data_IF_672246592854
#
_entry.id   IF_672246592854
#
_cell.length_a   1.000
_cell.length_b   1.000
_cell.length_c   1.000
_cell.angle_alpha   90.00
_cell.angle_beta   90.00
_cell.angle_gamma   90.00
#
_symmetry.space_group_name_H-M   'P 1'
#
loop_
_entity.id
_entity.type
_entity.pdbx_description
1 polymer ?
#
# COMPACT_ATOMS: atom_id res chain seq x y z
N UNK A 1 -1.82 48.98 -7.41
CA UNK A 1 -2.25 47.86 -7.97
C UNK A 1 -3.01 47.03 -7.17
N UNK A 2 -4.22 46.85 -7.30
CA UNK A 2 -5.77 46.79 -6.16
C UNK A 2 -5.49 45.77 -4.68
N UNK A 3 -5.28 45.65 -3.37
CA UNK A 3 -5.43 45.56 -2.96
C UNK A 3 -5.84 44.02 -3.26
N UNK A 4 -6.11 42.96 -2.48
CA UNK A 4 -7.27 42.00 -2.63
C UNK A 4 -8.05 42.00 -1.72
N UNK A 5 -8.92 42.79 -1.49
CA UNK A 5 -10.05 42.70 -0.40
C UNK A 5 -10.79 41.79 -0.06
N UNK A 6 -10.35 40.45 -0.11
CA UNK A 6 -11.29 39.34 0.18
C UNK A 6 -11.80 39.99 1.58
N UNK A 7 -13.49 39.85 1.76
CA UNK A 7 -13.91 40.01 2.60
C UNK A 7 -14.02 39.30 4.01
N UNK A 8 -13.02 40.00 5.06
CA UNK A 8 -13.49 39.03 6.53
C UNK A 8 -14.40 38.40 6.60
N UNK A 9 -14.12 36.86 6.69
CA UNK A 9 -14.64 35.75 6.65
C UNK A 9 -15.44 36.49 8.11
N UNK A 10 -16.71 36.19 8.28
CA UNK A 10 -17.67 36.52 9.40
C UNK A 10 -17.25 35.66 10.31
N UNK A 11 -16.90 35.80 11.86
CA UNK A 11 -16.65 34.82 12.33
C UNK A 11 -18.05 33.35 12.94
N UNK A 12 -18.55 32.77 11.94
CA UNK A 12 -19.60 32.21 11.87
C UNK A 12 -18.84 31.13 13.51
N UNK A 13 -20.38 31.58 14.24
CA UNK A 13 -20.35 30.38 15.36
C UNK A 13 -19.74 28.92 15.19
N UNK A 14 -18.74 28.66 15.91
CA UNK A 14 -18.01 27.21 16.24
C UNK A 14 -19.12 26.17 15.94
N UNK A 15 -19.49 25.50 14.89
CA UNK A 15 -20.39 24.04 15.05
C UNK A 15 -20.50 23.26 16.34
N UNK A 16 -22.00 23.58 16.48
CA UNK A 16 -22.19 22.20 17.67
C UNK A 16 -22.56 20.70 17.54
N UNK A 17 -22.53 19.89 17.72
CA UNK A 17 -23.29 18.75 17.34
C UNK A 17 -24.83 18.76 17.50
N UNK A 18 -25.54 19.45 18.24
CA UNK A 18 -26.99 19.63 18.69
C UNK A 18 -27.30 20.74 17.41
N UNK A 19 -26.61 21.63 17.16
CA UNK A 19 -27.22 22.52 16.28
C UNK A 19 -26.68 21.80 15.03
N UNK A 20 -25.70 21.14 14.49
CA UNK A 20 -25.77 20.14 13.58
C UNK A 20 -26.81 19.20 13.19
N UNK A 21 -27.25 18.84 14.68
CA UNK A 21 -28.85 17.64 14.36
C UNK A 21 -30.15 18.71 14.11
N UNK A 22 -29.95 19.82 14.84
CA UNK A 22 -30.96 20.45 14.27
C UNK A 22 -31.33 21.02 13.21
N UNK A 23 -30.35 21.32 11.94
CA UNK A 23 -29.74 21.61 10.99
C UNK A 23 -30.66 20.82 10.09
N UNK A 24 -29.64 19.15 10.51
CA UNK A 24 -30.31 18.07 9.66
C UNK A 24 -32.04 17.59 9.50
N UNK A 25 -32.73 17.78 11.00
CA UNK A 25 -34.15 17.48 11.32
C UNK A 25 -34.48 19.09 10.20
N UNK A 26 -34.54 20.14 10.38
CA UNK A 26 -34.87 21.38 9.11
C UNK A 26 -34.68 21.37 8.04
N UNK A 27 -33.58 20.38 7.55
CA UNK A 27 -33.46 20.11 5.93
C UNK A 27 -34.21 18.97 5.67
N UNK A 28 -34.60 17.67 6.43
CA UNK A 28 -34.86 16.81 6.23
C UNK A 28 -36.75 16.60 6.32
N UNK A 29 -36.77 17.14 7.33
CA UNK A 29 -38.33 17.24 8.35
C UNK A 29 -38.28 15.98 9.20
N UNK A 30 -37.22 15.06 9.17
CA UNK A 30 -37.15 13.63 10.00
C UNK A 30 -36.66 13.92 11.44
N UNK A 31 -36.76 13.37 12.36
CA UNK A 31 -36.57 13.40 13.79
C UNK A 31 -35.14 12.52 13.78
N UNK A 32 -33.91 12.94 14.42
CA UNK A 32 -33.04 12.52 14.84
C UNK A 32 -33.34 11.19 15.66
N UNK A 33 -33.39 9.98 14.86
CA UNK A 33 -33.34 8.57 15.53
C UNK A 33 -31.96 7.98 16.29
N UNK A 34 -31.50 7.16 16.64
CA UNK A 34 -30.14 6.49 17.26
C UNK A 34 -29.09 6.71 15.89
N UNK A 35 -29.85 6.34 14.84
CA UNK A 35 -28.91 5.77 13.89
C UNK A 35 -28.63 7.22 13.12
N UNK A 36 -29.18 8.02 12.72
CA UNK A 36 -29.31 9.11 12.41
C UNK A 36 -28.09 10.60 13.35
N UNK A 37 -28.38 9.95 14.51
CA UNK A 37 -27.53 10.67 16.15
C UNK A 37 -26.22 10.20 15.73
N UNK A 38 -25.89 8.45 15.39
CA UNK A 38 -24.43 8.37 15.97
C UNK A 38 -23.71 8.55 14.51
N UNK A 39 -24.47 8.64 13.09
CA UNK A 39 -24.21 9.07 12.00
C UNK A 39 -23.68 10.76 11.79
N UNK A 40 -24.68 11.61 12.46
CA UNK A 40 -24.31 12.81 12.72
C UNK A 40 -23.27 12.95 13.69
N UNK A 41 -23.05 12.50 14.69
CA UNK A 41 -21.45 12.05 15.78
C UNK A 41 -20.55 11.73 14.81
N UNK A 42 -20.45 11.06 14.27
CA UNK A 42 -19.03 9.98 13.46
C UNK A 42 -18.85 11.59 12.70
N UNK A 43 -19.31 12.19 11.88
CA UNK A 43 -19.51 13.21 10.98
C UNK A 43 -18.80 14.73 11.79
N UNK A 44 -19.14 14.96 13.08
CA UNK A 44 -18.78 15.72 13.99
C UNK A 44 -17.11 15.70 14.64
N UNK A 45 -17.28 13.97 14.58
CA UNK A 45 -15.28 14.47 15.36
C UNK A 45 -14.99 14.39 14.49
N UNK A 46 -15.08 14.50 12.86
CA UNK A 46 -14.01 15.09 11.96
C UNK A 46 -14.19 16.60 11.72
N UNK A 47 -15.12 16.99 12.58
CA UNK A 47 -15.04 18.49 12.05
C UNK A 47 -14.70 19.43 12.44
N UNK A 48 -13.80 20.85 12.08
CA UNK A 48 -12.54 21.30 11.81
C UNK A 48 -13.38 22.90 11.69
N UNK A 49 -13.40 24.05 12.34
CA UNK A 49 -14.06 25.10 11.87
C UNK A 49 -13.23 25.81 11.09
N UNK A 50 -11.85 25.45 11.29
CA UNK A 50 -11.04 26.51 10.27
C UNK A 50 -10.53 25.52 8.67
N UNK A 51 -11.04 24.51 8.75
CA UNK A 51 -10.75 23.96 7.23
C UNK A 51 -11.90 24.66 6.30
N UNK A 52 -12.84 24.76 6.41
CA UNK A 52 -14.40 25.05 5.81
C UNK A 52 -14.86 26.26 6.13
N UNK A 53 -14.38 27.17 6.53
CA UNK A 53 -15.04 28.19 7.35
C UNK A 53 -16.12 28.99 6.58
N UNK A 54 -16.53 28.80 5.08
CA UNK A 54 -17.37 29.29 4.39
C UNK A 54 -18.73 28.13 4.07
N UNK A 55 -18.21 27.12 4.97
CA UNK A 55 -19.27 26.02 5.08
C UNK A 55 -20.16 26.10 6.51
N UNK A 56 -21.41 26.49 6.43
CA UNK A 56 -21.84 26.38 7.56
C UNK A 56 -22.83 25.35 8.00
N UNK A 57 -23.05 25.32 9.11
CA UNK A 57 -24.05 24.20 9.99
C UNK A 57 -24.99 23.34 8.83
N UNK A 58 -25.92 24.08 8.53
CA UNK A 58 -26.85 24.16 7.55
C UNK A 58 -26.43 23.11 6.40
N UNK A 59 -25.66 23.94 5.61
CA UNK A 59 -25.09 23.41 4.53
C UNK A 59 -24.15 21.77 4.68
N UNK A 60 -23.97 21.96 5.67
CA UNK A 60 -22.82 20.28 6.20
C UNK A 60 -23.91 19.51 6.41
N UNK A 61 -25.12 19.82 7.34
CA UNK A 61 -26.35 19.06 7.46
C UNK A 61 -26.84 18.56 6.19
N UNK A 62 -26.85 19.55 4.92
CA UNK A 62 -27.30 19.22 4.06
C UNK A 62 -26.55 18.09 3.29
N UNK A 63 -25.55 18.42 2.99
CA UNK A 63 -25.14 17.20 2.15
C UNK A 63 -24.71 16.00 3.11
N UNK A 64 -24.83 15.73 4.12
CA UNK A 64 -24.89 14.27 4.94
C UNK A 64 -26.05 14.53 4.97
N UNK A 65 -27.20 15.08 4.96
CA UNK A 65 -29.00 14.19 4.79
C UNK A 65 -28.96 13.71 3.24
N UNK A 66 -28.13 14.08 2.22
CA UNK A 66 -28.17 13.99 1.14
C UNK A 66 -27.37 12.29 0.67
N UNK A 67 -26.25 12.73 1.63
CA UNK A 67 -25.30 11.37 1.55
C UNK A 67 -26.42 9.97 2.33
N UNK A 68 -26.80 10.09 3.33
CA UNK A 68 -27.47 9.44 4.70
C UNK A 68 -29.04 8.54 4.03
N UNK A 69 -29.40 9.38 3.49
CA UNK A 69 -30.46 9.05 1.91
C UNK A 69 -30.09 8.23 0.62
N UNK A 70 -29.04 8.54 0.06
CA UNK A 70 -28.59 7.92 -1.48
C UNK A 70 -27.72 6.47 -0.27
N UNK A 71 -27.23 6.45 0.98
CA UNK A 71 -26.63 5.07 1.33
C UNK A 71 -27.91 3.97 1.97
N UNK A 72 -28.81 4.71 2.50
CA UNK A 72 -30.21 3.93 3.20
C UNK A 72 -30.92 3.14 1.68
N UNK A 73 -30.91 3.79 -0.07
CA UNK A 73 -30.91 3.36 -0.99
C UNK A 73 -30.19 2.69 -1.59
N UNK A 74 -28.81 2.68 -1.21
CA UNK A 74 -27.80 1.69 -1.93
C UNK A 74 -28.36 -0.11 -1.66
N UNK A 75 -28.23 -0.74 -2.88
CA UNK A 75 -29.02 -2.09 -3.24
C UNK A 75 -27.66 -2.99 -2.78
N UNK A 76 -27.71 -4.16 -2.24
CA UNK A 76 -26.87 -5.14 -2.18
C UNK A 76 -25.72 -4.98 -3.28
N UNK A 77 -24.74 -5.25 -2.92
CA UNK A 77 -23.69 -5.21 -4.37
C UNK A 77 -23.81 -4.47 -5.36
N UNK A 78 -24.67 -3.40 -5.24
CA UNK A 78 -24.04 -1.67 -6.01
C UNK A 78 -22.80 -1.39 -6.52
N UNK A 79 -22.19 -0.75 -7.33
CA UNK A 79 -21.11 -0.28 -7.93
C UNK A 79 -20.66 0.47 -6.44
N UNK A 80 -19.50 1.52 -6.35
CA UNK A 80 -19.47 2.54 -5.80
C UNK A 80 -20.31 4.07 -6.39
N UNK A 81 -20.54 4.82 -5.80
CA UNK A 81 -21.23 5.89 -6.18
C UNK A 81 -20.65 6.50 -5.86
N UNK A 82 -19.57 7.05 -6.71
CA UNK A 82 -18.84 8.76 -6.94
C UNK A 82 -19.40 10.15 -7.80
N UNK A 83 -19.03 10.82 -7.15
CA UNK A 83 -19.45 12.20 -7.59
C UNK A 83 -18.36 13.26 -7.11
N UNK A 84 -18.14 13.98 -8.39
CA UNK A 84 -17.09 14.89 -8.08
C UNK A 84 -17.43 16.10 -8.64
N UNK A 85 -17.73 17.14 -7.68
CA UNK A 85 -17.96 18.29 -8.34
C UNK A 85 -18.58 19.43 -7.52
N UNK A 86 -19.05 20.75 -7.37
CA UNK A 86 -19.77 21.66 -6.70
C UNK A 86 -20.00 21.18 -5.55
N UNK A 87 -19.26 21.79 -4.14
CA UNK A 87 -20.18 21.65 -3.31
C UNK A 87 -21.43 22.90 -3.15
N UNK A 88 -22.68 22.17 -2.79
CA UNK A 88 -23.48 23.25 -2.63
C UNK A 88 -24.03 23.48 -1.65
N UNK A 89 -24.33 24.61 -0.88
CA UNK A 89 -25.21 25.67 0.03
C UNK A 89 -26.75 24.44 0.24
N UNK A 90 -27.22 24.63 1.79
CA UNK A 90 -28.84 24.55 1.87
C UNK A 90 -29.52 25.15 0.61
N UNK A 91 -29.25 26.07 0.61
CA UNK A 91 -29.87 27.18 -0.59
C UNK A 91 -29.77 26.64 -1.88
N UNK A 92 -29.11 25.73 -2.24
CA UNK A 92 -28.52 25.36 -3.46
C UNK A 92 -27.31 26.01 -4.24
N UNK A 93 -26.86 27.16 -3.36
CA UNK A 93 -26.30 28.50 -4.11
C UNK A 93 -24.52 27.66 -4.07
N UNK A 94 -23.39 27.56 -4.73
CA UNK A 94 -22.35 27.08 -4.89
C UNK A 94 -21.48 28.19 -3.59
N UNK A 95 -21.07 26.60 -2.50
CA UNK A 95 -20.38 27.30 -1.63
C UNK A 95 -18.73 27.52 -1.58
N UNK A 96 -18.36 27.85 -2.99
CA UNK A 96 -17.09 28.40 -3.16
C UNK A 96 -16.21 27.07 -3.15
N UNK A 97 -16.56 25.62 -2.69
CA UNK A 97 -15.78 24.46 -2.89
C UNK A 97 -16.29 23.37 -3.86
N UNK A 98 -15.32 22.31 -4.41
CA UNK A 98 -16.06 21.46 -5.16
C UNK A 98 -15.97 20.10 -4.06
N UNK A 99 -16.51 19.29 -3.87
CA UNK A 99 -16.30 18.06 -3.12
C UNK A 99 -16.51 16.64 -3.90
N UNK A 100 -15.86 16.01 -3.86
CA UNK A 100 -15.85 14.30 -3.56
C UNK A 100 -16.92 13.72 -2.48
N UNK A 101 -17.74 12.71 -3.00
CA UNK A 101 -18.67 12.17 -2.91
C UNK A 101 -18.76 10.56 -2.61
N UNK A 102 -18.08 9.28 -1.55
CA UNK A 102 -18.35 8.40 -2.14
C UNK A 102 -19.25 7.32 -1.54
N UNK A 103 -19.86 6.54 -1.87
CA UNK A 103 -21.05 5.99 -1.07
C UNK A 103 -20.95 4.44 -1.64
N UNK A 104 -21.12 3.30 -0.62
CA UNK A 104 -20.72 2.06 -0.58
C UNK A 104 -20.49 1.13 -0.08
N UNK A 105 -20.58 -0.38 -0.05
CA UNK A 105 -20.35 -0.97 1.45
C UNK A 105 -18.78 -0.61 1.90
N UNK A 106 -19.40 -0.65 3.03
CA UNK A 106 -18.38 -0.47 4.35
C UNK A 106 -16.79 -1.51 4.21
N UNK A 107 -15.51 -1.04 4.32
CA UNK A 107 -14.67 -2.21 4.10
C UNK A 107 -13.70 -1.55 4.02
N UNK A 108 -12.30 -2.14 4.24
CA UNK A 108 -10.68 -1.75 4.85
C UNK A 108 -10.20 -1.05 3.44
N UNK A 109 -9.72 -0.01 4.27
CA UNK A 109 -8.62 0.91 2.97
C UNK A 109 -9.21 1.85 2.10
N UNK A 110 -10.85 2.10 2.37
CA UNK A 110 -11.68 3.18 1.55
C UNK A 110 -10.94 4.39 1.84
N UNK A 111 -10.88 4.96 2.78
CA UNK A 111 -10.06 6.52 3.22
C UNK A 111 -9.01 6.71 2.71
N UNK A 112 -8.21 5.73 2.82
CA UNK A 112 -6.65 5.86 2.61
C UNK A 112 -6.43 6.13 1.23
N UNK A 113 -7.35 5.10 0.67
CA UNK A 113 -7.38 5.25 -1.05
C UNK A 113 -7.95 6.39 -1.30
N UNK A 114 -8.82 6.81 -1.07
CA UNK A 114 -9.21 8.24 -1.60
C UNK A 114 -8.61 9.42 -1.20
N UNK A 115 -7.78 9.25 0.13
CA UNK A 115 -7.04 10.20 -0.09
C UNK A 115 -5.63 10.66 -0.45
N UNK A 116 -4.97 9.01 -0.92
CA UNK A 116 -3.54 8.77 -1.64
C UNK A 116 -3.98 8.78 -3.56
N UNK A 117 -5.41 9.10 -3.76
CA UNK A 117 -5.48 9.23 -4.78
C UNK A 117 -5.82 10.71 -5.23
N UNK A 118 -6.47 11.52 -4.25
CA UNK A 118 -6.64 13.13 -4.62
C UNK A 118 -5.01 13.93 -3.99
N UNK A 119 -4.26 12.84 -3.46
CA UNK A 119 -2.84 13.42 -3.19
C UNK A 119 -2.09 13.02 -4.64
N UNK A 120 -2.25 12.31 -5.31
CA UNK A 120 -1.50 11.92 -6.83
C UNK A 120 -1.83 12.89 -7.52
N UNK A 121 -3.21 12.79 -7.54
CA UNK A 121 -3.96 14.12 -8.19
C UNK A 121 -3.51 15.90 -8.24
N UNK A 122 -3.04 15.66 -7.16
CA UNK A 122 -2.12 17.46 -6.33
C UNK A 122 -3.37 17.86 -6.11
N UNK A 123 -4.33 17.36 -5.20
CA UNK A 123 -5.70 18.02 -5.09
C UNK A 123 -5.23 18.21 -3.59
N UNK A 124 -5.81 20.02 -3.40
CA UNK A 124 -6.07 19.95 -1.96
C UNK A 124 -7.23 20.17 -0.97
N UNK A 125 -7.05 19.24 0.03
CA UNK A 125 -8.12 18.34 0.63
C UNK A 125 -8.27 19.93 1.60
N UNK A 126 -9.47 20.08 1.97
CA UNK A 126 -9.60 21.09 3.02
C UNK A 126 -10.80 20.49 4.02
N UNK A 127 -11.46 19.43 4.09
CA UNK A 127 -11.78 18.65 4.92
C UNK A 127 -12.44 17.41 4.58
N UNK A 128 -12.00 16.61 5.30
CA UNK A 128 -12.12 15.10 5.53
C UNK A 128 -13.68 14.60 6.26
N UNK A 129 -14.58 14.17 6.08
CA UNK A 129 -16.06 13.30 6.73
C UNK A 129 -16.19 12.02 6.47
N UNK A 130 -16.16 11.00 7.33
CA UNK A 130 -16.50 9.26 7.01
C UNK A 130 -17.18 9.04 7.69
N UNK A 131 -18.45 9.47 8.36
CA UNK A 131 -19.53 8.92 8.80
C UNK A 131 -20.15 7.12 8.12
N UNK A 132 -20.61 6.64 9.16
CA UNK A 132 -20.98 5.14 8.27
C UNK A 132 -22.46 4.68 8.53
N UNK A 133 -23.21 4.98 7.70
CA UNK A 133 -24.20 4.74 7.63
C UNK A 133 -24.94 3.22 7.59
N UNK A 134 -26.37 2.59 7.96
CA UNK A 134 -27.12 1.78 7.90
C UNK A 134 -27.07 1.59 6.92
N UNK A 135 -26.98 0.34 5.99
CA UNK A 135 -27.74 -0.09 4.64
C UNK A 135 -28.50 -1.23 4.78
N UNK A 136 -28.22 -1.59 3.04
CA UNK A 136 -29.85 -2.71 3.57
C UNK A 136 -28.81 -4.24 3.45
N UNK A 137 -27.54 -4.07 3.64
CA UNK A 137 -26.84 -5.40 3.60
C UNK A 137 -25.69 -5.71 4.51
N UNK A 138 -25.92 -4.08 5.09
CA UNK A 138 -24.82 -3.87 6.38
C UNK A 138 -24.17 -2.73 6.64
N UNK A 139 -23.03 -2.11 6.74
CA UNK A 139 -22.68 -0.77 7.20
C UNK A 139 -21.99 -0.07 5.57
N UNK A 140 -22.56 1.14 5.47
CA UNK A 140 -22.26 1.83 4.34
C UNK A 140 -21.69 2.93 4.31
N UNK A 141 -20.40 2.92 4.19
CA UNK A 141 -19.23 3.73 3.86
C UNK A 141 -19.70 5.01 3.05
N UNK A 142 -20.25 6.20 4.01
CA UNK A 142 -20.31 7.79 3.41
C UNK A 142 -19.16 8.92 3.58
N UNK A 143 -17.87 8.90 2.60
CA UNK A 143 -17.10 9.77 2.96
C UNK A 143 -17.33 10.71 1.87
N UNK A 144 -17.09 12.01 2.44
CA UNK A 144 -17.20 13.57 1.79
C UNK A 144 -15.99 14.07 2.03
N UNK A 145 -15.32 14.54 1.26
CA UNK A 145 -13.88 14.98 0.94
C UNK A 145 -14.25 16.74 0.64
N UNK A 146 -14.36 17.58 0.89
CA UNK A 146 -14.67 18.77 0.96
C UNK A 146 -13.16 19.33 0.29
N UNK A 147 -12.68 19.86 -0.88
CA UNK A 147 -11.79 20.34 -1.87
C UNK A 147 -12.23 21.53 -2.52
N UNK A 148 -10.61 22.08 -2.68
CA UNK A 148 -10.71 23.23 -3.54
C UNK A 148 -10.76 23.57 -5.01
N UNK A 149 -12.15 24.12 -5.47
CA UNK A 149 -12.38 24.27 -6.94
C UNK A 149 -11.83 23.57 -8.29
N UNK A 150 -12.30 22.94 -8.94
CA UNK A 150 -11.29 22.16 -9.79
C UNK A 150 -12.00 22.45 -11.42
N UNK A 151 -11.56 22.49 -12.20
CA UNK A 151 -12.15 22.68 -13.67
C UNK A 151 -12.66 21.14 -14.22
N UNK A 152 -13.63 21.51 -15.05
CA UNK A 152 -14.63 20.17 -14.96
C UNK A 152 -13.83 18.62 -15.48
N UNK A 153 -12.86 19.38 -16.56
CA UNK A 153 -11.82 18.37 -16.86
C UNK A 153 -10.87 17.63 -15.78
N UNK A 154 -10.64 18.24 -14.80
CA UNK A 154 -9.41 17.87 -13.54
C UNK A 154 -11.11 16.65 -12.81
N UNK A 155 -12.02 16.92 -12.90
CA UNK A 155 -13.04 16.21 -11.84
C UNK A 155 -13.58 14.90 -12.62
N UNK A 156 -13.44 15.15 -13.66
CA UNK A 156 -13.83 13.81 -14.43
C UNK A 156 -12.30 13.03 -14.49
N UNK A 157 -11.42 13.20 -15.04
CA UNK A 157 -10.20 12.70 -14.63
C UNK A 157 -9.92 11.95 -13.04
N UNK A 158 -10.38 13.13 -12.22
CA UNK A 158 -10.85 12.83 -10.62
C UNK A 158 -11.55 11.48 -10.16
N UNK A 159 -12.83 11.54 -10.82
CA UNK A 159 -13.63 10.94 -11.01
C UNK A 159 -13.51 9.00 -11.38
N UNK A 160 -13.00 9.18 -12.88
CA UNK A 160 -12.00 8.13 -12.98
C UNK A 160 -10.92 7.15 -12.55
N UNK A 161 -9.83 8.02 -11.86
CA UNK A 161 -8.99 7.35 -10.49
C UNK A 161 -9.55 6.74 -9.72
N UNK A 162 -10.58 7.46 -9.17
CA UNK A 162 -10.88 7.29 -7.82
C UNK A 162 -11.73 5.96 -8.15
N UNK A 163 -13.11 6.22 -9.19
CA UNK A 163 -13.22 5.06 -9.45
C UNK A 163 -12.51 3.30 -9.67
N UNK A 164 -11.13 3.22 -9.82
CA UNK A 164 -10.63 2.80 -10.14
C UNK A 164 -9.51 2.66 -9.19
N UNK A 165 -9.22 3.30 -7.91
CA UNK A 165 -9.42 3.03 -6.89
C UNK A 165 -10.18 2.30 -5.92
N UNK A 166 -11.17 2.22 -5.91
CA UNK A 166 -12.59 2.05 -5.82
C UNK A 166 -12.84 0.22 -5.83
N UNK A 167 -12.02 -0.07 -7.50
CA UNK A 167 -12.19 -1.57 -8.32
C UNK A 167 -10.78 -2.20 -7.70
N UNK A 168 -9.82 -1.58 -7.42
CA UNK A 168 -8.62 -1.93 -6.57
C UNK A 168 -8.78 -2.71 -5.32
N UNK A 169 -9.72 -1.60 -4.57
CA UNK A 169 -9.91 -1.81 -3.12
C UNK A 169 -10.73 -3.04 -2.95
N UNK A 170 -12.41 -2.74 -3.51
CA UNK A 170 -13.00 -4.09 -3.35
C UNK A 170 -12.79 -5.56 -4.13
N UNK A 171 -10.97 -5.67 -5.20
CA UNK A 171 -10.49 -7.00 -5.43
C UNK A 171 -10.09 -7.51 -4.92
N UNK A 172 -8.82 -6.13 -3.96
CA UNK A 172 -7.72 -6.95 -2.65
C UNK A 172 -8.74 -7.54 -1.66
N UNK A 173 -10.03 -6.58 -1.23
CA UNK A 173 -10.59 -7.09 -0.11
C UNK A 173 -11.52 -8.74 -0.50
N UNK A 174 -12.26 -8.65 -1.34
CA UNK A 174 -13.18 -9.66 -2.00
C UNK A 174 -11.87 -11.13 -2.21
N UNK A 175 -10.78 -10.83 -2.37
CA UNK A 175 -9.93 -11.74 -2.64
C UNK A 175 -9.28 -12.10 -1.68
N UNK A 176 -9.30 -11.55 -0.56
CA UNK A 176 -7.90 -11.84 0.48
C UNK A 176 -8.11 -12.98 1.14
N UNK A 177 -9.23 -13.69 1.60
CA UNK A 177 -9.38 -15.16 1.40
C UNK A 177 -8.46 -16.00 0.79
N UNK A 178 -8.75 -15.92 -0.54
CA UNK A 178 -8.07 -16.77 -1.66
C UNK A 178 -6.55 -16.43 -2.14
N UNK A 179 -6.07 -15.40 -1.46
CA UNK A 179 -5.22 -15.10 -1.01
C UNK A 179 -3.94 -15.53 0.17
N UNK A 180 -5.07 -15.52 1.00
CA UNK A 180 -4.30 -16.21 2.24
C UNK A 180 -4.05 -17.94 2.08
N UNK A 181 -5.60 -18.32 0.98
CA UNK A 181 -5.28 -19.91 1.01
C UNK A 181 -4.30 -20.61 0.24
N UNK A 182 -3.65 -19.58 -0.56
CA UNK A 182 -2.34 -19.70 -1.75
C UNK A 182 -1.75 -19.36 -0.93
N UNK A 183 -1.26 -18.63 0.29
CA UNK A 183 0.25 -17.91 1.44
C UNK A 183 0.23 -20.12 1.69
N UNK A 184 -1.08 -20.43 2.16
CA UNK A 184 -1.09 -21.29 3.51
C UNK A 184 -0.55 -22.43 2.31
N UNK A 185 -0.80 -22.69 0.73
CA UNK A 185 -0.54 -23.92 0.24
C UNK A 185 0.61 -23.53 -0.13
N UNK A 186 1.28 -22.33 -0.01
CA UNK A 186 2.65 -21.86 -0.03
C UNK A 186 3.62 -22.96 0.62
N UNK A 187 3.50 -22.38 2.24
CA UNK A 187 3.91 -22.25 3.10
C UNK A 187 3.60 -24.08 2.97
N UNK A 188 2.73 -24.88 2.88
CA UNK A 188 2.33 -26.11 3.36
C UNK A 188 3.42 -27.02 2.27
N UNK A 189 3.61 -26.29 0.80
CA UNK A 189 4.93 -27.04 0.01
C UNK A 189 6.28 -27.13 0.20
N UNK A 190 6.71 -25.56 1.10
CA UNK A 190 7.85 -25.65 1.47
C UNK A 190 8.04 -27.11 2.53
N UNK A 191 7.05 -26.61 3.42
CA UNK A 191 7.03 -27.90 4.54
C UNK A 191 7.23 -28.92 4.50
N UNK A 192 6.87 -29.39 3.07
CA UNK A 192 6.87 -30.72 2.84
C UNK A 192 8.42 -31.58 2.53
N UNK A 193 9.38 -30.28 2.74
CA UNK A 193 10.89 -30.26 2.39
C UNK A 193 10.99 -30.73 1.16
N UNK A 194 11.52 -30.18 0.12
CA UNK A 194 11.48 -30.16 -1.77
C UNK A 194 13.33 -31.05 -1.53
N UNK A 195 13.59 -31.35 -2.07
CA UNK A 195 14.74 -32.45 -2.40
C UNK A 195 16.01 -30.89 -3.10
N UNK A 196 16.44 -31.21 -2.11
CA UNK A 196 18.36 -29.88 -2.54
C UNK A 196 18.06 -28.86 -1.59
N UNK A 197 17.11 -28.92 -0.90
CA UNK A 197 16.90 -27.27 -0.25
C UNK A 197 17.46 -27.36 1.46
N UNK A 198 18.30 -26.56 2.10
CA UNK A 198 18.47 -26.27 3.48
C UNK A 198 17.44 -26.37 4.03
N UNK A 199 17.37 -27.03 5.35
CA UNK A 199 16.40 -26.99 5.93
C UNK A 199 15.95 -25.67 7.16
N UNK A 200 17.62 -25.58 7.15
CA UNK A 200 17.40 -24.15 7.91
C UNK A 200 16.40 -23.04 7.00
N UNK A 201 17.02 -23.11 5.72
CA UNK A 201 16.44 -21.72 4.84
C UNK A 201 14.86 -22.07 4.68
N UNK A 202 14.63 -23.21 4.74
CA UNK A 202 13.54 -23.56 4.29
C UNK A 202 12.24 -23.08 5.77
N UNK A 203 12.89 -23.31 6.93
CA UNK A 203 12.14 -23.24 8.28
C UNK A 203 12.50 -21.24 8.65
N UNK A 204 13.22 -20.61 7.57
CA UNK A 204 13.41 -19.40 8.00
C UNK A 204 12.35 -18.61 7.26
N UNK A 205 12.29 -19.45 5.26
CA UNK A 205 11.24 -18.99 4.84
C UNK A 205 9.94 -19.03 5.19
N UNK A 206 9.69 -20.09 5.88
CA UNK A 206 8.23 -20.44 6.48
C UNK A 206 7.85 -19.38 7.33
N UNK A 207 8.91 -19.16 8.63
CA UNK A 207 9.04 -17.74 9.48
C UNK A 207 8.84 -16.53 8.32
N UNK A 208 8.92 -16.68 8.04
CA UNK A 208 8.63 -14.51 6.79
C UNK A 208 7.40 -14.97 6.06
N UNK A 209 7.08 -16.26 5.57
CA UNK A 209 5.86 -16.18 5.38
C UNK A 209 4.58 -15.91 6.22
N UNK A 210 4.75 -16.70 7.44
CA UNK A 210 3.81 -16.60 8.52
C UNK A 210 3.61 -15.26 8.91
N UNK A 211 5.04 -14.26 9.17
CA UNK A 211 5.07 -12.97 10.14
C UNK A 211 4.52 -12.39 8.36
N UNK A 212 4.56 -12.50 7.57
CA UNK A 212 3.39 -11.87 6.70
C UNK A 212 2.04 -11.70 6.76
N UNK A 213 1.33 -13.27 6.99
CA UNK A 213 0.40 -13.04 7.50
C UNK A 213 -0.44 -13.04 8.54
N UNK A 214 0.47 -12.50 9.46
CA UNK A 214 0.21 -11.64 10.80
C UNK A 214 0.42 -10.70 10.96
N UNK A 215 -0.31 -9.94 9.99
CA UNK A 215 -0.57 -8.38 9.47
C UNK A 215 0.88 -7.47 9.53
N UNK A 216 1.85 -8.14 9.32
CA UNK A 216 2.95 -7.31 8.32
C UNK A 216 3.16 -7.02 7.22
N UNK A 217 2.13 -7.74 6.42
CA UNK A 217 1.87 -7.48 5.08
C UNK A 217 0.60 -7.24 4.35
N UNK A 218 -0.07 -5.88 3.90
CA UNK A 218 -1.25 -6.20 3.00
C UNK A 218 -1.06 -6.73 1.76
N UNK A 219 -1.89 -7.89 1.76
CA UNK A 219 -2.19 -8.81 0.53
C UNK A 219 -3.26 -7.31 -0.46
N UNK A 220 -2.74 -7.84 -2.21
CA UNK A 220 -3.11 -6.88 -2.96
C UNK A 220 -3.50 -7.12 -3.87
N UNK A 221 -2.37 -8.61 -4.25
CA UNK A 221 -2.86 -9.89 -5.42
C UNK A 221 -2.02 -10.58 -5.47
N UNK A 222 -2.35 -11.62 -6.31
CA UNK A 222 -1.69 -13.22 -6.13
C UNK A 222 -2.10 -13.50 -7.33
N UNK A 223 -0.89 -14.07 -7.90
CA UNK A 223 -0.16 -14.90 -9.52
C UNK A 223 0.05 -16.15 -9.25
N UNK A 224 0.11 -17.53 -9.84
CA UNK A 224 0.44 -18.56 -10.07
C UNK A 224 0.93 -18.43 -11.34
N UNK A 225 2.69 -18.83 -11.29
CA UNK A 225 3.03 -19.15 -12.85
C UNK A 225 4.13 -20.33 -12.97
N UNK A 226 3.57 -20.98 -13.90
CA UNK A 226 4.55 -22.26 -14.15
C UNK A 226 5.83 -22.19 -15.12
N UNK A 227 6.84 -23.16 -14.88
CA UNK A 227 8.02 -22.69 -15.65
C UNK A 227 7.66 -24.22 -16.48
N UNK A 228 7.88 -23.67 -17.24
CA UNK A 228 7.57 -24.63 -18.52
C UNK A 228 9.09 -25.63 -18.78
N UNK A 229 8.42 -26.86 -19.14
CA UNK A 229 9.70 -27.80 -19.52
C UNK A 229 9.75 -28.75 -20.76
N UNK A 230 10.48 -28.50 -21.27
CA UNK A 230 11.04 -29.23 -22.58
C UNK A 230 11.10 -31.18 -22.50
N UNK A 231 11.03 -31.57 -23.77
CA UNK A 231 11.35 -32.93 -23.22
C UNK A 231 12.55 -33.84 -22.90
N UNK A 232 13.60 -33.31 -22.72
CA UNK A 232 14.42 -32.92 -22.12
C UNK A 232 14.35 -32.90 -19.99
N UNK A 233 13.67 -32.17 -19.68
CA UNK A 233 13.30 -32.23 -18.45
C UNK A 233 14.01 -30.63 -18.28
N UNK A 234 14.40 -29.88 -18.98
CA UNK A 234 14.92 -28.83 -18.74
C UNK A 234 14.22 -27.94 -18.54
N UNK A 235 14.45 -26.50 -18.58
CA UNK A 235 13.39 -25.43 -18.79
C UNK A 235 14.02 -24.88 -20.32
N UNK A 236 12.05 -24.96 -20.82
CA UNK A 236 11.73 -24.48 -21.85
C UNK A 236 12.50 -22.93 -22.13
N UNK A 237 13.83 -23.07 -22.51
CA UNK A 237 13.71 -21.98 -23.22
C UNK A 237 12.80 -20.88 -24.30
N UNK A 238 13.32 -19.41 -24.10
CA UNK A 238 12.03 -18.72 -24.49
C UNK A 238 10.83 -18.88 -24.41
N UNK A 239 10.15 -19.98 -23.97
CA UNK A 239 8.88 -20.12 -23.64
C UNK A 239 8.21 -18.89 -22.40
N UNK A 240 6.90 -18.72 -22.97
CA UNK A 240 6.01 -17.65 -21.92
C UNK A 240 5.77 -18.52 -20.56
N UNK A 241 6.06 -17.78 -19.51
CA UNK A 241 5.47 -18.22 -18.25
C UNK A 241 3.91 -18.85 -18.42
N UNK A 242 3.50 -20.10 -18.35
CA UNK A 242 2.05 -20.59 -18.24
C UNK A 242 2.12 -19.29 -17.07
N UNK A 243 0.74 -18.80 -16.68
CA UNK A 243 0.16 -18.50 -15.94
C UNK A 243 -0.95 -19.24 -15.53
N UNK A 244 -1.17 -20.15 -14.42
CA UNK A 244 -1.59 -21.25 -13.62
C UNK A 244 -3.00 -21.70 -13.15
N UNK A 245 -3.27 -20.31 -12.94
CA UNK A 245 -4.86 -19.65 -12.41
C UNK A 245 -4.87 -18.47 -12.69
N UNK A 246 -6.42 -17.98 -12.64
CA UNK A 246 -6.38 -16.64 -12.73
C UNK A 246 -5.82 -15.97 -11.78
N UNK A 247 -5.82 -14.51 -12.00
CA UNK A 247 -5.10 -13.17 -10.79
C UNK A 247 -6.29 -13.14 -10.28
N UNK A 248 -5.42 -12.99 -8.78
CA UNK A 248 -6.07 -12.78 -7.89
C UNK A 248 -6.17 -10.92 -6.95
N UNK A 249 -7.43 -10.37 -6.37
CA UNK A 249 -6.79 -8.71 -6.07
C UNK A 249 -6.73 -7.80 -7.96
N UNK A 250 -5.94 -7.04 -6.76
CA UNK A 250 -5.76 -5.78 -8.51
C UNK A 250 -4.82 -6.54 -9.57
N UNK A 251 -4.57 -8.19 -9.52
CA UNK A 251 -3.84 -8.57 -10.46
C UNK A 251 -4.62 -9.81 -10.82
N UNK A 252 -6.05 -9.31 -11.11
CA UNK A 252 -7.63 -10.21 -12.18
C UNK A 252 -7.30 -9.36 -13.76
N UNK A 253 -6.76 -8.19 -13.47
CA UNK A 253 -6.90 -7.57 -14.84
C UNK A 253 -4.80 -8.00 -15.70
N UNK A 254 -5.35 -9.19 -16.40
CA UNK A 254 -4.02 -9.62 -16.84
C UNK A 254 -3.20 -8.43 -17.45
N UNK A 255 -3.15 -7.30 -17.91
CA UNK A 255 -2.23 -6.49 -18.16
C UNK A 255 -1.79 -5.54 -17.39
N UNK A 256 -2.32 -5.63 -15.75
CA UNK A 256 -1.51 -5.52 -14.90
C UNK A 256 0.14 -6.17 -14.55
N UNK A 257 0.93 -5.79 -14.99
CA UNK A 257 2.52 -6.50 -15.06
C UNK A 257 3.17 -5.67 -14.43
N UNK A 258 3.35 -6.73 -13.30
CA UNK A 258 4.38 -5.97 -11.96
C UNK A 258 6.00 -6.03 -11.78
N UNK A 259 5.98 -6.33 -13.17
CA UNK A 259 7.38 -6.57 -13.10
C UNK A 259 8.21 -6.47 -14.48
N UNK A 260 8.55 -4.97 -14.92
CA UNK A 260 9.10 -4.52 -16.21
C UNK A 260 9.74 -3.57 -16.41
N UNK A 261 10.82 -4.10 -17.26
CA UNK A 261 11.90 -3.11 -18.38
C UNK A 261 11.92 -4.47 -19.65
N UNK A 262 11.56 -4.36 -20.50
CA UNK A 262 11.08 -5.79 -21.37
C UNK A 262 10.51 -7.02 -21.13
N UNK A 263 9.71 -7.45 -21.05
CA UNK A 263 8.92 -8.24 -20.55
C UNK A 263 9.03 -8.31 -19.18
N UNK A 264 7.70 -8.91 -18.67
CA UNK A 264 7.75 -9.78 -17.51
C UNK A 264 8.78 -11.19 -17.72
N UNK A 265 9.38 -12.21 -17.40
CA UNK A 265 9.96 -13.56 -17.33
C UNK A 265 8.70 -14.08 -18.42
N UNK A 266 8.48 -13.45 -19.54
CA UNK A 266 7.35 -14.52 -20.24
C UNK A 266 8.27 -14.98 -21.14
N UNK A 267 9.66 -15.33 -20.95
CA UNK A 267 10.75 -16.07 -21.63
C UNK A 267 11.67 -16.07 -20.78
N UNK A 268 11.67 -18.00 -20.20
CA UNK A 268 13.01 -17.98 -19.27
C UNK A 268 14.42 -17.82 -20.46
N UNK A 269 14.85 -16.92 -20.19
CA UNK A 269 16.65 -16.81 -20.61
C UNK A 269 17.50 -17.28 -20.08
N UNK A 270 18.65 -17.88 -20.80
CA UNK A 270 19.67 -18.65 -19.87
C UNK A 270 20.13 -17.92 -18.62
N UNK A 271 20.44 -16.69 -18.41
CA UNK A 271 20.22 -16.22 -17.17
C UNK A 271 19.81 -16.17 -16.32
N UNK A 272 18.42 -16.20 -16.43
CA UNK A 272 17.38 -16.39 -15.53
C UNK A 272 17.38 -17.67 -15.36
N UNK A 273 17.43 -18.65 -15.95
CA UNK A 273 17.58 -19.82 -15.68
C UNK A 273 18.39 -20.22 -14.97
N UNK A 274 20.13 -19.72 -14.38
CA UNK A 274 21.16 -20.09 -13.60
C UNK A 274 20.48 -19.37 -12.24
N UNK A 275 19.91 -18.42 -12.32
CA UNK A 275 19.09 -17.64 -11.28
C UNK A 275 18.10 -18.40 -10.23
N UNK A 276 16.73 -18.80 -11.28
CA UNK A 276 16.11 -19.90 -10.65
C UNK A 276 16.68 -21.04 -9.83
N UNK A 277 17.95 -21.34 -10.54
CA UNK A 277 18.49 -22.79 -9.84
C UNK A 277 19.37 -22.46 -8.66
N UNK A 278 19.81 -21.48 -8.78
CA UNK A 278 20.43 -21.02 -7.50
C UNK A 278 20.06 -20.08 -6.78
N UNK A 279 18.80 -19.31 -6.59
CA UNK A 279 18.51 -18.16 -5.52
C UNK A 279 17.21 -18.97 -4.96
N UNK A 280 16.94 -18.52 -3.66
CA UNK A 280 16.39 -18.84 -2.44
C UNK A 280 14.92 -18.83 -2.87
N UNK A 281 14.51 -19.94 -2.00
CA UNK A 281 12.89 -20.18 -1.95
C UNK A 281 11.91 -19.06 -1.97
N UNK A 282 12.30 -18.19 -1.64
CA UNK A 282 11.35 -16.71 -1.49
C UNK A 282 12.69 -15.64 -2.10
N UNK A 283 11.66 -14.49 -2.66
CA UNK A 283 12.61 -13.74 -3.23
C UNK A 283 11.48 -12.25 -2.96
N UNK A 284 12.18 -11.36 -2.24
CA UNK A 284 11.34 -9.59 -1.89
C UNK A 284 12.01 -8.58 -3.07
N UNK A 285 11.53 -7.98 -3.54
CA UNK A 285 12.00 -6.55 -4.73
C UNK A 285 10.79 -5.72 -4.39
N UNK A 286 11.00 -4.54 -5.00
CA UNK A 286 10.09 -3.63 -5.64
C UNK A 286 9.42 -3.39 -6.79
N UNK A 287 8.18 -3.39 -6.56
CA UNK A 287 7.37 -3.79 -8.11
C UNK A 287 7.39 -2.08 -8.77
N UNK A 288 6.96 -2.55 -10.20
CA UNK A 288 7.21 -0.61 -10.99
C UNK A 288 5.63 -0.27 -10.79
N UNK A 289 5.29 -0.81 -10.23
CA UNK A 289 3.64 -0.20 -10.22
C UNK A 289 3.26 0.29 -9.16
N UNK A 290 2.22 1.18 -8.56
CA UNK A 290 2.36 1.74 -7.80
C UNK A 290 0.94 1.46 -7.18
N UNK A 291 0.51 1.40 -5.79
CA UNK A 291 -0.61 1.14 -5.50
C UNK A 291 -1.71 1.83 -5.30
N UNK A 292 -2.96 1.76 -6.17
CA UNK A 292 -3.96 2.68 -5.49
C UNK A 292 -4.61 2.41 -4.00
N UNK A 293 -4.55 0.95 -3.47
CA UNK A 293 -5.27 0.16 -2.15
C UNK A 293 -4.32 1.17 -1.07
N UNK A 294 -4.98 1.58 -0.18
CA UNK A 294 -4.46 1.98 1.18
C UNK A 294 -3.67 3.00 0.98
N UNK A 295 -2.48 3.16 0.45
CA UNK A 295 -1.61 4.22 -0.05
C UNK A 295 -0.64 4.49 -1.41
N UNK A 296 -0.40 5.33 -2.04
CA UNK A 296 0.56 6.05 -2.91
C UNK A 296 1.38 5.27 -2.62
N UNK A 297 2.46 3.95 -2.81
CA UNK A 297 3.60 3.51 -2.43
C UNK A 297 4.01 2.87 -4.15
N UNK A 298 5.01 2.43 -4.31
CA UNK A 298 5.46 1.45 -4.50
C UNK A 298 4.79 0.29 -4.58
N UNK A 299 4.29 -0.96 -4.90
CA UNK A 299 4.10 -2.21 -4.22
C UNK A 299 5.33 -2.74 -4.46
N UNK A 300 5.19 -3.78 -2.81
CA UNK A 300 6.13 -5.38 -2.81
C UNK A 300 5.83 -6.18 -3.58
N UNK A 301 6.81 -6.91 -4.30
CA UNK A 301 6.60 -8.15 -4.65
C UNK A 301 7.48 -9.01 -4.26
N UNK A 302 6.80 -10.35 -3.18
CA UNK A 302 7.21 -11.25 -2.77
C UNK A 302 7.02 -12.80 -3.46
N UNK A 303 8.29 -13.01 -4.53
CA UNK A 303 7.74 -14.44 -5.34
C UNK A 303 8.69 -15.92 -4.48
N UNK A 304 7.33 -16.85 -4.44
CA UNK A 304 7.82 -18.09 -3.77
C UNK A 304 7.84 -18.96 -4.48
N UNK A 305 8.66 -19.77 -4.63
CA UNK A 305 9.41 -20.75 -5.92
C UNK A 305 7.84 -22.52 -5.52
N UNK A 306 7.23 -22.75 -6.10
CA UNK A 306 7.88 -24.20 -6.31
C UNK A 306 8.23 -25.05 -6.75
N UNK A 307 8.71 -25.97 -6.23
CA UNK A 307 9.23 -27.31 -6.38
C UNK A 307 8.61 -28.28 -7.43
N UNK A 308 10.03 -28.86 -7.93
CA UNK A 308 9.49 -30.62 -8.64
C UNK A 308 9.73 -31.40 -7.85
N UNK A 309 9.44 -32.91 -7.87
CA UNK A 309 9.65 -34.22 -7.79
C UNK A 309 11.21 -33.95 -7.86
N UNK A 310 12.46 -33.44 -8.66
CA UNK A 310 13.30 -33.50 -8.83
C UNK A 310 13.98 -32.59 -8.13
N UNK A 311 13.26 -31.81 -7.53
CA UNK A 311 14.18 -30.83 -6.52
C UNK A 311 14.58 -29.28 -7.05
N UNK A 312 13.77 -29.22 -8.37
CA UNK A 312 13.94 -27.98 -9.16
C UNK A 312 12.53 -27.34 -9.05
N UNK A 313 13.19 -25.76 -9.16
CA UNK A 313 11.94 -25.06 -9.46
C UNK A 313 10.95 -25.32 -10.47
N UNK A 314 9.84 -25.57 -10.44
CA UNK A 314 8.85 -25.64 -11.24
C UNK A 314 7.73 -24.92 -11.47
N UNK A 315 7.67 -23.87 -10.76
CA UNK A 315 7.00 -22.58 -10.89
C UNK A 315 6.89 -22.01 -9.65
N UNK A 316 6.37 -20.58 -10.00
CA UNK A 316 6.61 -19.41 -9.21
C UNK A 316 4.62 -18.86 -8.39
N UNK A 317 4.65 -18.55 -7.02
CA UNK A 317 3.60 -17.92 -6.62
C UNK A 317 3.97 -16.59 -6.17
N UNK A 318 3.23 -15.65 -7.10
CA UNK A 318 3.42 -14.02 -6.84
C UNK A 318 2.51 -13.58 -5.67
N UNK A 319 2.97 -12.77 -4.65
CA UNK A 319 2.24 -11.73 -3.99
C UNK A 319 2.91 -10.47 -4.78
N UNK A 320 1.43 -9.80 -4.31
CA UNK A 320 1.99 -7.83 -4.49
C UNK A 320 1.17 -7.61 -3.09
N UNK A 321 1.52 -6.21 -2.49
CA UNK A 321 1.26 -5.98 -1.64
C UNK A 321 1.82 -4.80 -0.96
N UNK A 322 1.80 -4.15 -0.02
CA UNK A 322 2.38 -3.03 1.12
C UNK A 322 2.90 -3.64 2.42
N UNK A 323 3.84 -3.80 2.71
CA UNK A 323 4.63 -3.99 3.69
C UNK A 323 4.19 -2.76 4.74
N UNK A 324 3.36 -3.13 6.30
CA UNK A 324 3.08 -2.56 7.18
C UNK A 324 3.50 -1.49 7.92
N UNK A 325 3.38 -0.50 8.26
CA UNK A 325 4.12 0.81 9.41
C UNK A 325 4.82 -0.54 10.48
N UNK A 326 4.26 -1.74 10.99
CA UNK A 326 4.87 -1.88 11.84
C UNK A 326 5.87 -2.96 11.78
N UNK A 327 5.81 -3.72 10.09
CA UNK A 327 6.77 -4.26 9.89
C UNK A 327 8.08 -3.41 9.51
N UNK A 328 8.11 -2.08 9.26
CA UNK A 328 9.09 -1.47 9.19
C UNK A 328 9.57 -0.87 10.66
N UNK A 329 9.29 -1.27 11.78
CA UNK A 329 9.39 -0.69 12.79
C UNK A 329 10.27 -1.73 14.02
N UNK A 330 9.67 -2.92 13.26
CA UNK A 330 10.65 -3.82 13.99
C UNK A 330 12.15 -3.93 14.07
N UNK A 331 12.75 -4.15 14.56
CA UNK A 331 14.06 -4.47 14.61
C UNK A 331 14.74 -6.01 13.51
N UNK A 332 15.55 -5.61 13.12
CA UNK A 332 16.38 -5.95 11.87
C UNK A 332 16.65 -7.35 12.26
N UNK A 333 17.00 -7.42 13.43
CA UNK A 333 17.14 -9.03 14.07
C UNK A 333 15.97 -10.16 14.16
N UNK A 334 14.87 -9.37 14.07
CA UNK A 334 13.57 -9.87 14.92
C UNK A 334 12.91 -10.28 13.28
N UNK A 335 13.05 -9.94 12.42
CA UNK A 335 12.49 -9.84 10.97
C UNK A 335 12.90 -11.20 10.37
N UNK A 336 12.35 -12.21 9.94
CA UNK A 336 12.49 -13.09 9.58
C UNK A 336 13.34 -12.61 7.62
N UNK A 337 14.17 -13.80 7.43
CA UNK A 337 15.21 -13.48 6.38
C UNK A 337 15.90 -11.83 7.17
N UNK A 338 15.40 -11.36 7.00
CA UNK A 338 16.62 -10.35 7.71
C UNK A 338 17.53 -10.45 8.79
N UNK A 339 16.92 -10.93 9.75
CA UNK A 339 17.72 -11.69 10.98
C UNK A 339 18.56 -12.36 10.55
N UNK A 340 18.43 -13.43 9.75
CA UNK A 340 19.55 -13.96 8.99
C UNK A 340 20.74 -13.89 8.44
N UNK A 341 20.34 -12.70 7.39
CA UNK A 341 21.31 -11.81 6.59
C UNK A 341 22.10 -10.83 7.48
N UNK A 342 21.28 -10.40 8.64
CA UNK A 342 21.98 -9.24 9.84
C UNK A 342 23.28 -10.31 10.19
N UNK A 343 22.90 -11.19 10.93
CA UNK A 343 23.50 -12.40 11.95
C UNK A 343 24.97 -12.81 11.02
N UNK A 344 24.53 -13.22 9.62
CA UNK A 344 25.64 -13.74 8.80
C UNK A 344 26.72 -12.22 8.50
N UNK A 345 26.26 -11.27 8.06
CA UNK A 345 27.08 -10.20 7.99
C UNK A 345 27.84 -9.43 9.25
N UNK A 346 27.11 -9.66 10.35
CA UNK A 346 28.22 -9.63 11.64
C UNK A 346 29.16 -10.59 11.66
N UNK A 347 29.04 -11.94 11.72
CA UNK A 347 29.57 -13.16 12.28
C UNK A 347 31.27 -12.65 11.13
N UNK A 348 30.72 -12.83 9.27
CA UNK A 348 31.91 -12.39 8.40
C UNK A 348 32.32 -11.39 8.66
N UNK A 349 31.78 -10.16 9.63
CA UNK A 349 32.80 -9.08 9.81
C UNK A 349 33.70 -8.99 10.65
N UNK A 350 33.72 -9.85 11.32
CA UNK A 350 34.83 -10.92 12.21
C UNK A 350 35.11 -9.72 13.38
N UNK A 351 34.18 -9.07 13.73
CA UNK A 351 34.73 -7.74 14.82
C UNK A 351 34.33 -8.76 16.16
N UNK A 352 35.30 -8.21 17.24
CA UNK A 352 35.44 -8.84 18.58
C UNK A 352 34.25 -8.90 19.30
N UNK A 353 33.84 -9.64 19.97
CA UNK A 353 32.27 -9.44 20.65
C UNK A 353 32.64 -8.54 21.76
N UNK A 354 31.34 -7.34 22.33
CA UNK A 354 31.67 -6.04 22.65
C UNK A 354 32.63 -5.32 22.54
N UNK A 355 32.93 -5.47 21.45
CA UNK A 355 33.81 -4.25 20.76
C UNK A 355 33.24 -2.87 20.44
N UNK A 356 33.66 -2.03 20.46
CA UNK A 356 33.19 -0.65 20.29
C UNK A 356 32.71 -0.83 18.63
N UNK A 357 33.62 -1.04 17.51
CA UNK A 357 33.78 -1.34 16.27
C UNK A 357 31.97 -2.27 16.36
N UNK A 358 32.06 -3.44 16.50
CA UNK A 358 31.09 -4.56 17.27
C UNK A 358 29.48 -4.12 16.93
N UNK A 359 29.50 -2.78 18.24
CA UNK A 359 28.42 -2.30 18.64
C UNK A 359 28.34 -1.41 17.84
N UNK A 360 28.92 -0.53 17.22
CA UNK A 360 28.63 0.49 16.15
C UNK A 360 27.81 -0.70 14.75
N UNK A 361 28.84 -1.40 14.07
CA UNK A 361 28.26 -2.48 12.94
C UNK A 361 26.85 -2.93 13.26
N UNK A 362 26.55 -3.10 14.13
CA UNK A 362 25.39 -3.65 14.52
C UNK A 362 24.28 -2.69 14.86
N UNK A 363 24.38 -1.37 14.82
CA UNK A 363 23.77 -0.17 15.04
C UNK A 363 23.49 0.03 13.79
N UNK A 364 24.61 -0.08 13.03
CA UNK A 364 24.73 0.24 11.43
C UNK A 364 23.57 -0.82 10.40
N UNK A 365 23.75 -1.77 11.01
CA UNK A 365 22.73 -2.73 10.13
C UNK A 365 21.43 -2.74 11.07
N UNK A 366 21.34 -2.35 12.32
CA UNK A 366 19.82 -2.44 13.04
C UNK A 366 19.05 -1.20 11.70
N UNK A 367 20.08 -0.02 11.78
CA UNK A 367 19.55 1.30 10.68
C UNK A 367 19.47 1.07 9.46
N UNK A 368 19.77 0.02 8.89
CA UNK A 368 20.26 -0.51 7.19
C UNK A 368 18.23 0.33 7.17
N UNK A 369 18.06 0.75 5.77
CA UNK A 369 16.75 0.85 5.45
C UNK A 369 16.01 -0.50 5.01
N UNK A 370 14.74 -1.01 5.60
CA UNK A 370 14.11 -2.31 6.00
C UNK A 370 14.01 -2.94 4.39
N UNK A 371 13.33 -2.01 3.62
CA UNK A 371 13.16 -2.30 2.09
C UNK A 371 14.60 -2.45 1.39
N UNK A 372 16.08 -1.63 2.08
CA UNK A 372 16.90 -2.33 1.17
C UNK A 372 17.14 -3.59 1.56
N UNK A 373 17.46 -3.73 2.96
CA UNK A 373 17.84 -4.94 3.47
C UNK A 373 16.84 -6.31 3.22
N UNK A 374 15.81 -5.82 2.51
CA UNK A 374 15.09 -7.40 2.02
C UNK A 374 16.03 -7.92 0.62
N UNK A 375 16.53 -6.60 -0.59
CA UNK A 375 16.66 -6.86 -1.69
C UNK A 375 18.38 -6.96 -2.00
N UNK A 376 18.81 -6.40 -0.81
CA UNK A 376 20.58 -6.47 -0.95
C UNK A 376 21.16 -7.68 -1.09
N UNK A 377 22.53 -8.31 -1.29
CA UNK A 377 22.77 -9.62 -1.14
C UNK A 377 24.12 -9.14 0.16
N UNK A 378 24.16 -10.88 0.80
CA UNK A 378 24.62 -10.15 1.99
C UNK A 378 26.42 -9.71 2.10
N UNK A 379 26.71 -9.92 0.64
CA UNK A 379 28.43 -9.41 0.35
C UNK A 379 28.13 -8.12 -0.05
N UNK A 380 27.03 -7.77 -0.41
CA UNK A 380 26.84 -6.11 -0.61
C UNK A 380 26.52 -5.54 0.40
N UNK A 381 25.68 -6.15 1.74
CA UNK A 381 25.47 -5.47 2.97
C UNK A 381 26.91 -5.60 3.78
N UNK A 382 27.16 -6.28 3.57
CA UNK A 382 28.95 -6.62 4.55
C UNK A 382 29.72 -5.16 3.95
N UNK A 383 29.38 -5.29 2.71
CA UNK A 383 30.61 -4.47 2.22
C UNK A 383 30.18 -2.95 2.57
N UNK A 384 29.17 -2.56 2.28
CA UNK A 384 28.77 -1.60 2.78
C UNK A 384 28.57 -1.10 3.61
N UNK A 385 28.26 -2.25 5.01
CA UNK A 385 28.04 -1.72 6.29
C UNK A 385 29.38 -1.69 6.63
N UNK A 386 30.68 -1.87 6.24
CA UNK A 386 32.50 -2.09 7.12
C UNK A 386 32.65 -0.14 6.27
N UNK A 387 31.80 -0.21 5.00
CA UNK A 387 32.16 1.14 4.29
C UNK A 387 31.66 2.18 4.81
N UNK A 388 30.35 2.60 5.91
CA UNK A 388 29.82 3.20 6.56
C UNK A 388 30.58 3.34 7.46
N UNK A 389 31.06 1.69 8.56
CA UNK A 389 31.37 2.12 9.60
C UNK A 389 32.98 2.81 9.65
N UNK A 390 33.91 2.56 8.20
CA UNK A 390 34.90 3.62 8.43
C UNK A 390 34.42 5.00 8.24
N UNK A 391 33.46 5.95 7.97
CA UNK A 391 32.94 7.11 7.46
C UNK A 391 32.73 7.81 9.25
N UNK A 392 32.54 6.58 10.19
CA UNK A 392 32.12 7.26 11.67
C UNK A 392 34.06 7.83 12.16
N UNK A 393 34.82 7.09 11.61
CA UNK A 393 36.30 7.42 11.76
C UNK A 393 36.46 8.62 11.19
N UNK A 394 36.55 8.57 10.02
CA UNK A 394 36.54 9.49 9.12
C UNK A 394 35.61 9.89 8.10
N UNK A 395 35.02 11.15 8.42
CA UNK A 395 33.98 11.69 7.63
C UNK A 395 34.29 11.97 6.48
N UNK A 396 33.51 11.71 5.44
CA UNK A 396 33.32 12.30 3.72
C UNK A 396 32.63 11.96 2.99
N UNK A 397 32.24 12.80 2.40
CA UNK A 397 30.78 12.85 1.27
C UNK A 397 31.42 10.87 0.76
N UNK A 398 30.16 10.08 1.04
CA UNK A 398 30.42 8.45 -0.30
C UNK A 398 28.74 8.39 -0.36
N UNK A 399 29.10 7.97 -1.94
CA UNK A 399 27.91 6.85 -2.13
C UNK A 399 27.94 5.39 -1.82
N UNK A 400 27.16 5.01 -1.48
CA UNK A 400 27.17 3.29 -1.59
C UNK A 400 25.49 3.17 -2.88
N UNK A 401 25.94 2.44 -4.09
CA UNK A 401 25.07 2.00 -4.73
C UNK A 401 24.70 0.69 -5.05
N UNK A 402 23.58 0.57 -5.00
CA UNK A 402 23.38 -1.10 -5.20
C UNK A 402 21.92 -0.79 -6.16
N UNK A 403 22.20 -1.90 -7.49
CA UNK A 403 21.30 -2.37 -8.80
C UNK A 403 19.97 -2.98 -8.40
N UNK A 404 18.64 -2.61 -8.36
CA UNK A 404 17.46 -3.92 -8.50
C UNK A 404 17.82 -5.28 -9.26
N UNK A 405 17.90 -6.32 -8.63
CA UNK A 405 18.07 -7.62 -9.16
C UNK A 405 17.31 -8.01 -10.18
N UNK A 406 15.79 -7.17 -10.61
CA UNK A 406 15.50 -7.10 -12.08
C UNK A 406 15.71 -5.69 -13.08
N UNK A 407 16.97 -4.98 -12.73
CA UNK A 407 17.28 -4.14 -13.32
C UNK A 407 16.02 -2.81 -13.50
N UNK A 408 15.57 -2.36 -12.36
CA UNK A 408 14.05 -1.64 -12.34
C UNK A 408 14.89 -0.25 -11.76
N UNK A 409 15.14 -0.11 -10.50
CA UNK A 409 15.76 0.35 -9.44
C UNK A 409 17.42 0.59 -9.20
N UNK A 410 17.72 2.10 -8.65
CA UNK A 410 19.10 1.93 -8.46
C UNK A 410 18.76 2.25 -6.91
N UNK A 411 19.02 1.93 -5.98
CA UNK A 411 19.52 2.27 -5.07
C UNK A 411 20.56 3.44 -4.18
N UNK A 412 20.33 4.26 -4.01
CA UNK A 412 21.69 5.34 -3.82
C UNK A 412 21.54 5.45 -2.29
N UNK A 413 22.48 5.26 -1.05
CA UNK A 413 22.88 5.58 0.19
C UNK A 413 23.66 6.28 0.41
N UNK A 414 23.17 8.16 -0.13
CA UNK A 414 24.35 9.06 0.86
C UNK A 414 24.86 9.47 1.88
N UNK A 415 25.89 9.35 1.98
CA UNK A 415 26.22 9.81 3.41
C UNK A 415 26.91 11.02 3.53
N UNK A 416 26.55 11.72 3.64
CA UNK A 416 27.19 13.73 4.21
C UNK A 416 27.38 13.98 5.37
N UNK A 417 28.48 14.21 5.81
CA UNK A 417 29.22 14.78 6.94
C UNK A 417 28.19 15.81 7.44
N UNK A 418 27.69 16.02 8.79
CA UNK A 418 27.01 17.13 8.79
C UNK A 418 27.36 18.43 8.92
N UNK A 419 28.88 18.69 8.95
CA UNK A 419 29.63 19.91 8.95
C UNK A 419 29.30 20.40 7.02
N UNK A 420 29.21 19.69 6.38
CA UNK A 420 28.84 19.79 5.18
C UNK A 420 27.36 20.06 4.41
N UNK A 421 26.26 19.67 5.34
CA UNK A 421 24.90 19.51 4.85
C UNK A 421 24.54 20.92 4.35
N UNK A 422 24.73 21.94 5.02
CA UNK A 422 24.01 23.33 4.57
C UNK A 422 24.45 24.02 3.41
#
# INVERSE_FOLDING_TARGET
MPADSRPAAAKRDRLTLKALEAAFVAHTGEAVDAERAAYLAHAFEDYAADETPELGGPDLAAVLATMWAEAKALPPGAPPQISVGPLLCADGKPSGYDQVRLIQPDSPFLVDSVMGELAEAGVSVRGLYHPIAPGSSGRVSTILVVIEPLPQERRDVLGEGLAGAMTDVHFAVADHGAMSALMARSIAHLRACPPGLDRAVIDETIAFLRWMEDDHFVFLGARDYDYPRGNDGDYAAEAPLGQSSDGLGVLRDPERRILRRASEPAVLTSQIKRQLDLSEPVTVAKANVRSRVHRRAYMDYVGIKRYGADGRPSGETRFVGLFTAEAYDRAASEVPLLRRKVANALDRAGKTPGSHNAKRLRNILENYPRDELFQITEDELLNTSLGILHLNDRPRIRLFTRQDPFDRFVSILCFIPRERFD
#
